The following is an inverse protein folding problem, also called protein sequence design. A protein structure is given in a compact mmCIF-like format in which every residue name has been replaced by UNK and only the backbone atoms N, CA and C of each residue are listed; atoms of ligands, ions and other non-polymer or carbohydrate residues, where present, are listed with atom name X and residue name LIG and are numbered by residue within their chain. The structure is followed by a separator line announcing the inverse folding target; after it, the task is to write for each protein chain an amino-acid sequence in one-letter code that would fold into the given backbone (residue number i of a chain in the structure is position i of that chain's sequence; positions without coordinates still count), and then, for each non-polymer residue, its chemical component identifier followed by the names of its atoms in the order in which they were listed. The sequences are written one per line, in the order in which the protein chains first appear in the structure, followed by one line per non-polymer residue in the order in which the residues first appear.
data_IF_107630001919
#
_entry.id   IF_107630001919
#
_cell.length_a   1.000
_cell.length_b   1.000
_cell.length_c   1.000
_cell.angle_alpha   90.00
_cell.angle_beta   90.00
_cell.angle_gamma   90.00
#
_symmetry.space_group_name_H-M   'P 1'
#
loop_
_entity.id
_entity.type
_entity.pdbx_description
1 polymer ?
#
# COMPACT_ATOMS: atom_id res chain seq x y z
N UNK A 1 -36.76 -4.51 -33.25
CA UNK A 1 -35.72 -5.17 -33.40
C UNK A 1 -34.27 -3.51 -32.61
N UNK A 2 -34.80 -2.63 -32.92
CA UNK A 2 -34.08 -1.49 -32.39
C UNK A 2 -34.27 -1.47 -30.54
N UNK A 3 -35.25 -1.46 -29.91
CA UNK A 3 -35.87 -1.19 -28.83
C UNK A 3 -34.83 -2.84 -28.32
N UNK A 4 -34.83 -3.89 -28.70
CA UNK A 4 -33.63 -4.95 -28.45
C UNK A 4 -32.51 -4.74 -28.09
N UNK A 5 -31.98 -3.94 -29.33
CA UNK A 5 -30.44 -3.64 -29.48
C UNK A 5 -30.53 -2.52 -28.15
N UNK A 6 -30.89 -1.79 -27.95
CA UNK A 6 -30.31 -0.36 -27.31
C UNK A 6 -30.27 -0.51 -25.89
N UNK A 7 -31.44 -1.96 -25.29
CA UNK A 7 -31.26 -2.49 -24.16
C UNK A 7 -29.98 -3.85 -23.56
N UNK A 8 -29.82 -4.09 -25.31
CA UNK A 8 -28.66 -5.28 -25.16
C UNK A 8 -26.96 -4.43 -24.59
N UNK A 9 -26.89 -2.87 -25.86
CA UNK A 9 -25.91 -2.11 -25.11
C UNK A 9 -25.89 -1.61 -23.88
N UNK A 10 -26.68 -0.59 -23.70
CA UNK A 10 -27.51 -0.98 -21.95
C UNK A 10 -27.18 -1.70 -21.02
N UNK A 11 -27.77 -2.94 -20.92
CA UNK A 11 -26.87 -4.13 -19.93
C UNK A 11 -25.60 -3.91 -20.59
N UNK A 12 -25.07 -4.37 -21.28
CA UNK A 12 -23.38 -4.45 -21.67
C UNK A 12 -22.46 -3.22 -20.81
N UNK A 13 -22.97 -1.98 -21.33
CA UNK A 13 -22.26 -0.90 -20.48
C UNK A 13 -22.41 -0.66 -19.23
N UNK A 14 -23.77 -1.40 -18.39
CA UNK A 14 -23.91 -1.20 -17.27
C UNK A 14 -23.13 -2.33 -16.22
N UNK A 15 -23.05 -3.56 -16.73
CA UNK A 15 -22.60 -4.90 -16.53
C UNK A 15 -21.02 -4.43 -16.64
N UNK A 16 -19.95 -3.76 -17.88
CA UNK A 16 -19.26 -3.61 -18.03
C UNK A 16 -18.22 -2.61 -16.82
N UNK A 17 -19.49 -1.82 -16.74
CA UNK A 17 -18.72 -0.51 -15.89
C UNK A 17 -18.53 -0.91 -14.36
N UNK A 18 -19.98 -1.84 -13.79
CA UNK A 18 -20.11 -2.30 -12.76
C UNK A 18 -18.90 -3.62 -12.12
N UNK A 19 -18.66 -4.16 -12.96
CA UNK A 19 -17.14 -5.17 -13.28
C UNK A 19 -16.37 -4.79 -13.12
N UNK A 20 -16.11 -3.51 -13.93
CA UNK A 20 -14.99 -2.69 -14.27
C UNK A 20 -14.68 -2.48 -12.66
N UNK A 21 -15.34 -0.68 -12.04
CA UNK A 21 -15.61 -0.77 -11.35
C UNK A 21 -15.40 -1.35 -9.62
N UNK A 22 -15.61 -2.42 -9.55
CA UNK A 22 -15.65 -3.41 -7.81
C UNK A 22 -14.33 -3.62 -8.24
N UNK A 23 -13.91 -4.08 -9.63
CA UNK A 23 -12.48 -4.71 -9.70
C UNK A 23 -11.43 -4.20 -9.72
N UNK A 24 -11.61 -3.13 -9.76
CA UNK A 24 -10.78 -1.85 -10.09
C UNK A 24 -10.38 -1.08 -8.67
N UNK A 25 -11.72 -1.17 -7.56
CA UNK A 25 -11.50 -0.77 -6.13
C UNK A 25 -10.96 -1.48 -5.21
N UNK A 26 -11.19 -3.00 -6.14
CA UNK A 26 -11.25 -4.18 -4.42
C UNK A 26 -9.44 -4.80 -4.91
N UNK A 27 -9.11 -4.39 -6.24
CA UNK A 27 -7.84 -4.68 -6.22
C UNK A 27 -6.72 -3.09 -5.66
N UNK A 28 -7.46 -2.00 -6.28
CA UNK A 28 -6.60 -0.64 -5.58
C UNK A 28 -6.89 -0.79 -3.70
N UNK A 29 -7.63 -1.06 -3.25
CA UNK A 29 -7.58 -1.11 -1.72
C UNK A 29 -7.06 -2.08 -1.38
N UNK A 30 -6.88 -3.15 -1.29
CA UNK A 30 -6.17 -4.28 -1.41
C UNK A 30 -3.97 -3.93 -1.10
N UNK A 31 -3.97 -3.50 -2.08
CA UNK A 31 -2.42 -3.30 -2.68
C UNK A 31 -2.20 -2.04 -2.20
N UNK A 32 -3.58 -0.75 -1.88
CA UNK A 32 -3.28 0.22 -0.92
C UNK A 32 -2.83 -0.22 0.28
N UNK A 33 -3.89 -1.54 1.42
CA UNK A 33 -3.64 -1.16 2.45
C UNK A 33 -2.66 -2.42 2.91
N UNK A 34 -2.08 -3.10 1.92
CA UNK A 34 -0.73 -3.95 2.42
C UNK A 34 0.44 -3.34 2.01
N UNK A 35 0.47 -2.21 1.19
CA UNK A 35 1.57 -1.33 1.18
C UNK A 35 1.84 -0.20 2.50
N UNK A 36 0.57 -0.34 2.69
CA UNK A 36 0.58 0.94 4.01
C UNK A 36 0.80 0.36 5.19
N UNK A 37 0.67 -1.30 5.64
CA UNK A 37 0.83 -1.92 6.44
C UNK A 37 2.52 -2.62 6.67
N UNK A 38 2.64 -2.56 5.40
CA UNK A 38 3.99 -2.65 5.25
C UNK A 38 4.70 -1.76 5.81
N UNK A 39 4.95 -1.01 5.15
CA UNK A 39 5.30 0.19 5.60
C UNK A 39 5.54 1.40 6.95
N UNK A 40 4.19 1.07 7.70
CA UNK A 40 3.88 1.26 8.85
C UNK A 40 4.48 -0.29 9.59
N UNK A 41 4.97 -1.33 9.52
CA UNK A 41 5.57 -2.09 9.97
C UNK A 41 7.13 -1.96 10.09
N UNK A 42 7.51 -1.45 8.99
CA UNK A 42 8.89 -1.14 8.44
C UNK A 42 9.18 0.31 9.31
N UNK A 43 8.17 1.33 9.36
CA UNK A 43 8.97 2.46 10.38
C UNK A 43 8.50 2.45 11.51
N UNK A 44 7.71 1.48 11.93
CA UNK A 44 7.69 1.08 13.39
C UNK A 44 8.79 0.18 14.24
N UNK A 45 9.31 -0.58 13.20
CA UNK A 45 10.76 -1.40 13.23
C UNK A 45 12.19 -1.01 13.84
N UNK A 46 12.13 0.38 12.99
CA UNK A 46 12.91 1.24 12.89
C UNK A 46 13.26 2.28 13.98
N UNK A 47 11.95 3.08 14.12
CA UNK A 47 12.06 3.59 15.35
C UNK A 47 12.17 3.13 16.37
N UNK A 48 11.92 1.26 17.05
CA UNK A 48 12.05 0.91 17.69
C UNK A 48 13.88 0.18 18.01
N UNK A 49 14.27 0.12 17.04
CA UNK A 49 15.66 -0.14 16.72
C UNK A 49 16.52 1.00 17.11
N UNK A 50 16.20 1.88 16.58
CA UNK A 50 17.18 3.63 17.02
C UNK A 50 16.86 3.96 18.16
N UNK A 51 15.39 3.18 19.26
CA UNK A 51 15.37 3.30 20.93
C UNK A 51 16.54 2.83 21.40
N UNK A 52 16.11 1.32 20.65
CA UNK A 52 17.08 0.11 21.69
C UNK A 52 18.35 0.70 21.54
N UNK A 53 19.37 0.91 19.79
CA UNK A 53 20.76 1.43 19.95
C UNK A 53 20.96 2.78 20.54
N UNK A 54 19.29 3.20 20.92
CA UNK A 54 20.27 4.85 21.39
C UNK A 54 20.22 6.26 20.79
N UNK A 55 20.11 5.83 19.17
CA UNK A 55 20.79 6.44 17.94
C UNK A 55 18.93 7.38 17.97
N UNK A 56 19.09 8.66 17.03
CA UNK A 56 18.11 9.79 17.17
C UNK A 56 16.85 8.72 16.47
N UNK A 57 16.08 9.20 16.86
CA UNK A 57 14.82 8.39 16.34
C UNK A 57 13.98 9.29 15.35
N UNK A 58 14.29 8.89 13.86
CA UNK A 58 13.58 9.41 12.83
C UNK A 58 11.92 9.66 13.46
N UNK A 59 11.59 11.02 13.24
CA UNK A 59 10.09 11.49 12.80
C UNK A 59 9.37 10.74 11.69
N UNK A 60 7.52 10.65 11.88
CA UNK A 60 7.21 10.37 11.04
C UNK A 60 6.92 10.26 9.51
N UNK A 61 7.74 11.93 9.51
CA UNK A 61 7.38 12.68 8.38
C UNK A 61 8.57 12.26 7.32
N UNK A 62 9.81 11.79 8.36
CA UNK A 62 10.96 11.62 7.71
C UNK A 62 10.78 10.10 6.81
N UNK A 63 10.03 9.01 7.99
CA UNK A 63 10.10 7.82 7.48
C UNK A 63 8.89 7.70 6.44
N UNK A 64 8.07 8.61 6.30
CA UNK A 64 6.87 8.59 5.35
C UNK A 64 7.50 8.99 3.82
N UNK A 65 8.64 9.79 3.98
CA UNK A 65 9.28 10.10 2.74
C UNK A 65 9.95 9.23 1.71
N UNK A 66 10.63 7.88 2.75
CA UNK A 66 11.62 7.27 2.53
C UNK A 66 10.60 6.02 1.20
N UNK A 67 10.99 5.77 0.30
CA UNK A 67 10.84 4.43 -0.24
C UNK A 67 10.62 2.94 0.58
N UNK A 68 9.93 2.15 0.22
CA UNK A 68 9.74 0.73 0.90
C UNK A 68 11.04 -0.06 0.79
N UNK A 69 12.08 0.02 -0.26
CA UNK A 69 13.57 -0.57 -0.25
C UNK A 69 14.21 0.33 0.66
N UNK A 70 14.49 1.55 0.98
CA UNK A 70 15.03 2.32 2.00
C UNK A 70 14.55 2.39 3.17
N UNK A 71 13.79 1.77 3.78
CA UNK A 71 12.45 1.08 4.79
C UNK A 71 13.49 -0.08 5.36
N UNK A 72 13.26 -1.01 4.66
CA UNK A 72 13.74 -2.27 4.45
C UNK A 72 15.05 -2.45 4.95
N UNK A 73 16.78 -1.88 3.67
CA UNK A 73 17.70 -1.36 4.03
C UNK A 73 17.73 -0.74 5.55
N UNK A 74 17.37 0.43 5.58
CA UNK A 74 17.48 0.73 6.94
C UNK A 74 17.17 -0.07 8.53
N UNK A 75 16.08 -0.90 7.99
CA UNK A 75 15.48 -1.78 9.21
C UNK A 75 16.65 -2.89 9.17
N UNK A 76 16.97 -3.33 8.31
CA UNK A 76 17.96 -4.59 8.17
C UNK A 76 19.05 -4.18 8.76
N UNK A 77 19.86 -2.94 8.81
CA UNK A 77 20.82 -2.21 8.96
C UNK A 77 21.01 -2.22 10.12
N UNK A 78 20.34 -1.41 11.06
CA UNK A 78 19.65 -1.32 12.65
C UNK A 78 19.68 -2.45 13.04
N UNK A 79 18.78 -3.48 12.68
CA UNK A 79 19.42 -5.15 13.12
C UNK A 79 20.55 -5.74 13.04
N UNK A 80 21.22 -5.35 12.10
CA UNK A 80 22.61 -5.77 12.15
C UNK A 80 23.58 -5.44 13.29
N UNK A 81 22.94 -5.04 13.87
CA UNK A 81 23.97 -3.76 15.30
C UNK A 81 23.29 -4.16 16.51
N UNK A 82 22.67 -5.22 16.51
CA UNK A 82 22.17 -6.09 17.93
C UNK A 82 23.22 -7.48 17.73
N UNK A 83 23.87 -7.85 16.69
CA UNK A 83 24.41 -8.76 16.94
C UNK A 83 25.65 -9.10 17.18
#
# INVERSE_FOLDING_TARGET
LEALFARGVEQGLEEGLEKGLERGLERGLERGREQGLERGLLAGRIRALQQVLNQPTMTPRELASKSLTELQAQAAELASLLN
#
